data_IF_006946248799
#
_entry.id   IF_006946248799
#
_cell.length_a   1.000
_cell.length_b   1.000
_cell.length_c   1.000
_cell.angle_alpha   90.00
_cell.angle_beta   90.00
_cell.angle_gamma   90.00
#
_symmetry.space_group_name_H-M   'P 1'
#
loop_
_entity.id
_entity.type
_entity.pdbx_description
1 polymer ?
#
# COMPACT_ATOMS: atom_id res chain seq x y z
N UNK A 1 -4.99 -6.62 12.33
CA UNK A 1 -4.57 -5.96 11.68
C UNK A 1 -2.40 -6.91 11.49
N UNK A 2 -1.89 -6.47 12.38
CA UNK A 2 0.05 -7.21 12.22
C UNK A 2 -0.10 -7.95 11.84
N UNK A 3 -0.88 -9.50 12.74
CA UNK A 3 -1.11 -10.53 12.31
C UNK A 3 -1.38 -11.02 11.53
N UNK A 4 -2.33 -10.37 10.52
CA UNK A 4 -2.45 -11.09 9.20
C UNK A 4 -1.25 -10.31 7.92
N UNK A 5 -0.93 -9.28 8.49
CA UNK A 5 -0.26 -8.61 7.57
C UNK A 5 1.26 -9.47 7.16
N UNK A 6 1.88 -9.70 8.81
CA UNK A 6 3.07 -10.48 9.09
C UNK A 6 3.01 -12.21 8.34
N UNK A 7 1.98 -12.83 8.24
CA UNK A 7 1.56 -13.77 7.79
C UNK A 7 1.89 -13.60 6.27
N UNK A 8 1.10 -12.49 5.61
CA UNK A 8 0.78 -12.10 4.57
C UNK A 8 2.25 -12.45 3.70
N UNK A 9 3.43 -11.77 4.94
CA UNK A 9 4.18 -11.86 3.68
C UNK A 9 5.15 -13.16 3.14
N UNK A 10 4.96 -14.37 4.10
CA UNK A 10 5.06 -15.23 3.11
C UNK A 10 5.13 -15.68 2.00
N UNK A 11 3.89 -14.90 1.37
CA UNK A 11 3.19 -15.11 -0.10
C UNK A 11 3.98 -14.03 -0.78
N UNK A 12 4.78 -13.06 -0.27
CA UNK A 12 5.56 -12.28 -1.11
C UNK A 12 6.70 -12.83 -1.97
N UNK A 13 6.89 -12.57 -3.50
CA UNK A 13 7.94 -12.93 -4.42
C UNK A 13 8.77 -12.02 -4.32
N UNK A 14 9.17 -11.89 -3.45
CA UNK A 14 11.02 -10.93 -3.54
C UNK A 14 12.18 -11.32 -3.77
N UNK A 15 12.12 -12.42 -4.63
CA UNK A 15 13.31 -13.17 -5.09
C UNK A 15 14.33 -13.09 -5.51
N UNK A 16 14.83 -11.16 -6.24
CA UNK A 16 15.00 -10.59 -6.24
C UNK A 16 16.32 -9.74 -5.84
N UNK A 17 15.26 -8.91 -4.66
CA UNK A 17 15.79 -7.92 -4.03
C UNK A 17 15.65 -8.28 -2.25
N UNK A 18 14.89 -9.35 -2.03
CA UNK A 18 14.96 -9.84 -0.55
C UNK A 18 13.95 -8.84 0.09
N UNK A 19 12.90 -8.33 -0.07
CA UNK A 19 12.12 -7.33 0.80
C UNK A 19 10.36 -7.37 0.67
N UNK A 20 10.26 -8.30 1.42
CA UNK A 20 8.99 -8.87 1.57
C UNK A 20 8.30 -7.59 1.94
N UNK A 21 6.88 -7.60 1.01
CA UNK A 21 6.36 -6.28 1.69
C UNK A 21 4.54 -6.72 1.47
N UNK A 22 3.90 -6.63 2.65
CA UNK A 22 2.47 -6.60 2.86
C UNK A 22 1.41 -5.48 2.77
N UNK A 23 0.40 -5.26 2.31
CA UNK A 23 -0.66 -4.49 2.67
C UNK A 23 -2.13 -4.62 2.61
N UNK A 24 -2.71 -3.55 3.25
CA UNK A 24 -3.85 -3.76 3.03
C UNK A 24 -4.91 -2.65 3.19
N UNK A 25 -5.61 -2.41 1.60
CA UNK A 25 -6.43 -1.22 2.36
C UNK A 25 -7.61 -1.15 2.50
N UNK A 26 -8.43 -0.68 4.03
CA UNK A 26 -9.65 -0.94 4.30
C UNK A 26 -10.62 0.47 4.22
N UNK A 27 -11.56 -0.37 3.93
CA UNK A 27 -12.69 0.39 3.25
C UNK A 27 -13.58 1.19 4.18
N UNK A 28 -14.36 1.67 4.13
CA UNK A 28 -15.79 2.40 5.22
C UNK A 28 -16.31 1.33 5.41
N UNK A 29 -17.05 0.49 4.79
CA UNK A 29 -17.61 -0.38 5.10
C UNK A 29 -16.83 -1.96 5.32
N UNK A 30 -15.96 -2.03 6.26
CA UNK A 30 -15.17 -2.88 6.88
C UNK A 30 -14.73 -3.78 5.70
N UNK A 31 -14.35 -4.04 4.88
CA UNK A 31 -13.62 -4.62 3.75
C UNK A 31 -12.46 -4.13 3.43
N UNK A 32 -11.62 -5.46 3.56
CA UNK A 32 -10.25 -5.17 3.22
C UNK A 32 -10.27 -6.36 1.92
N UNK A 33 -8.95 -5.26 1.35
CA UNK A 33 -8.02 -5.66 0.12
C UNK A 33 -6.50 -5.93 0.05
N UNK A 34 -6.46 -7.32 0.57
CA UNK A 34 -4.99 -7.28 0.74
C UNK A 34 -4.10 -7.24 -0.56
N UNK A 35 -2.51 -7.30 -0.21
CA UNK A 35 -1.51 -7.05 -1.24
C UNK A 35 -0.54 -7.61 -0.70
N UNK A 36 0.36 -8.26 -1.88
CA UNK A 36 1.96 -8.41 -1.32
C UNK A 36 2.78 -8.12 -3.01
N UNK A 37 3.68 -7.78 -2.33
CA UNK A 37 5.07 -7.34 -3.60
C UNK A 37 5.45 -8.84 -4.51
N UNK A 38 5.43 -8.58 -5.72
CA UNK A 38 5.52 -9.80 -6.58
C UNK A 38 6.92 -8.90 -7.77
N UNK A 39 8.22 -9.31 -7.80
CA UNK A 39 9.30 -9.14 -8.24
C UNK A 39 9.14 -10.03 -9.65
N UNK A 40 9.80 -9.49 -10.50
CA UNK A 40 10.10 -10.00 -11.96
C UNK A 40 10.92 -9.90 -12.03
N UNK A 41 11.68 -11.13 -13.32
CA UNK A 41 13.19 -10.82 -13.76
C UNK A 41 12.97 -9.55 -15.00
N UNK A 42 11.65 -9.11 -15.45
CA UNK A 42 11.11 -7.63 -15.94
C UNK A 42 10.67 -7.08 -14.88
N UNK A 43 11.92 -5.95 -14.41
CA UNK A 43 11.40 -4.86 -13.30
C UNK A 43 10.16 -3.84 -13.60
N UNK A 44 9.57 -3.89 -14.54
CA UNK A 44 8.06 -2.90 -15.03
C UNK A 44 7.06 -3.62 -14.72
N UNK A 45 7.40 -5.16 -14.60
CA UNK A 45 6.19 -6.57 -14.50
C UNK A 45 5.86 -6.74 -13.13
N UNK A 46 7.07 -6.22 -12.47
CA UNK A 46 6.51 -6.28 -10.59
C UNK A 46 5.44 -5.72 -10.62
N UNK A 47 5.05 -5.45 -9.40
CA UNK A 47 3.98 -4.29 -8.55
C UNK A 47 4.62 -4.65 -7.02
N UNK A 48 4.04 -3.65 -6.44
CA UNK A 48 4.59 -3.02 -4.63
C UNK A 48 3.23 -3.58 -3.64
N UNK A 49 3.44 -4.26 -3.23
CA UNK A 49 2.67 -4.61 -2.16
C UNK A 49 1.02 -3.44 -2.11
N UNK A 50 1.51 -2.65 -2.16
CA UNK A 50 0.30 -1.22 -1.68
C UNK A 50 -0.21 -0.92 -2.72
N UNK A 51 -0.08 -1.13 -4.18
CA UNK A 51 -0.34 -0.56 -5.32
C UNK A 51 -1.02 -2.37 -5.77
N UNK A 52 -0.55 -3.58 -5.40
CA UNK A 52 -1.49 -4.92 -5.35
C UNK A 52 -2.69 -4.58 -5.02
N UNK A 53 -2.60 -4.14 -3.39
CA UNK A 53 -4.06 -4.09 -2.91
C UNK A 53 -4.99 -2.69 -3.35
N UNK A 54 -4.60 -1.66 -3.54
CA UNK A 54 -5.20 -0.88 -3.89
C UNK A 54 -6.16 -1.37 -5.34
N UNK A 55 -5.40 -1.75 -6.34
CA UNK A 55 -5.91 -2.31 -7.65
C UNK A 55 -6.97 -3.40 -7.61
N UNK A 56 -6.52 -4.15 -6.48
CA UNK A 56 -7.46 -5.27 -5.93
C UNK A 56 -8.84 -4.51 -5.33
N UNK A 57 -8.34 -3.53 -4.62
CA UNK A 57 -10.22 -3.33 -3.98
C UNK A 57 -10.41 -2.27 -5.13
N UNK A 58 -9.79 -1.64 -6.21
CA UNK A 58 -10.61 -1.29 -7.35
C UNK A 58 -11.05 -2.16 -8.55
N UNK A 59 -10.77 -3.20 -8.54
CA UNK A 59 -11.26 -4.05 -9.37
C UNK A 59 -12.69 -4.69 -8.85
N UNK A 60 -12.72 -4.45 -7.23
CA UNK A 60 -13.58 -4.71 -6.55
C UNK A 60 -15.22 -3.92 -6.36
N UNK A 61 -14.32 -2.72 -7.31
CA UNK A 61 -15.61 -1.83 -7.26
C UNK A 61 -15.55 -0.50 -6.35
N UNK A 62 -14.16 -0.83 -5.25
CA UNK A 62 -14.16 0.49 -4.65
C UNK A 62 -13.82 1.58 -5.40
N UNK A 63 -13.77 2.70 -4.66
CA UNK A 63 -13.72 4.27 -5.12
C UNK A 63 -12.88 4.87 -4.13
N UNK A 64 -12.24 6.22 -4.66
CA UNK A 64 -11.67 7.20 -3.66
C UNK A 64 -12.23 7.28 -1.99
N UNK A 65 -13.97 7.89 -2.53
CA UNK A 65 -14.58 7.57 -1.05
C UNK A 65 -14.69 6.66 -0.18
N UNK A 66 -14.52 5.18 -0.90
CA UNK A 66 -14.62 4.28 -0.03
C UNK A 66 -13.19 3.89 0.90
N UNK A 67 -12.29 4.39 0.15
CA UNK A 67 -11.28 3.70 1.02
C UNK A 67 -10.58 4.87 2.21
N UNK A 68 -10.23 4.01 3.40
CA UNK A 68 -10.67 4.49 4.51
C UNK A 68 -9.08 4.77 5.39
N UNK A 69 -8.12 3.57 5.19
CA UNK A 69 -6.91 3.58 5.78
C UNK A 69 -6.30 2.68 4.97
N UNK A 70 -4.71 2.94 4.62
CA UNK A 70 -3.55 2.05 4.42
C UNK A 70 -2.51 1.54 4.99
N UNK A 71 -2.27 -0.15 5.19
CA UNK A 71 -1.69 -0.50 6.10
C UNK A 71 -0.54 -1.05 5.28
N UNK A 72 0.78 -1.24 5.66
CA UNK A 72 1.99 -1.49 4.93
C UNK A 72 3.15 -1.76 6.09
N UNK A 73 3.54 -3.09 5.42
CA UNK A 73 4.66 -4.38 6.77
C UNK A 73 5.49 -4.43 5.91
N UNK A 74 6.62 -3.69 6.75
CA UNK A 74 7.93 -4.41 5.92
C UNK A 74 9.00 -5.30 7.25
N UNK A 75 9.89 -5.29 6.68
CA UNK A 75 10.87 -5.57 8.30
C UNK A 75 10.86 -4.55 8.90
N UNK A 76 11.18 -2.68 7.69
CA UNK A 76 11.78 -1.72 8.90
C UNK A 76 11.17 -0.55 8.40
N UNK A 77 9.43 -0.90 9.06
CA UNK A 77 8.48 -0.37 8.44
C UNK A 77 8.39 0.68 7.73
N UNK A 78 8.72 0.35 6.48
CA UNK A 78 9.14 1.64 5.80
C UNK A 78 8.02 2.61 5.00
N UNK A 79 8.24 3.81 4.59
CA UNK A 79 7.09 4.41 3.86
C UNK A 79 6.75 3.76 2.75
N UNK A 80 5.61 3.87 2.12
CA UNK A 80 5.28 3.51 0.46
C UNK A 80 6.37 3.88 -1.05
N UNK A 81 7.08 3.63 -1.63
CA UNK A 81 7.81 4.34 -2.87
C UNK A 81 6.91 5.12 -3.27
N UNK A 82 7.98 5.79 -4.30
CA UNK A 82 7.23 7.46 -5.10
C UNK A 82 5.92 6.77 -5.93
N UNK A 83 6.09 6.23 -6.50
CA UNK A 83 5.46 5.02 -7.45
C UNK A 83 3.98 4.43 -7.18
N UNK A 84 4.08 3.80 -5.91
CA UNK A 84 2.93 3.96 -5.24
C UNK A 84 2.17 5.18 -4.53
N UNK A 85 2.78 5.83 -4.12
CA UNK A 85 2.25 7.00 -3.43
C UNK A 85 1.81 8.07 -4.81
N UNK A 86 1.61 7.95 -6.02
CA UNK A 86 1.23 8.78 -7.12
C UNK A 86 -0.26 7.98 -7.11
N UNK A 87 -0.02 6.56 -6.97
CA UNK A 87 -0.88 5.73 -7.39
C UNK A 87 -2.39 6.13 -5.73
N UNK A 88 -1.50 6.29 -4.92
CA UNK A 88 -2.27 6.89 -3.63
C UNK A 88 -3.26 8.26 -3.81
N UNK A 89 -2.55 8.78 -4.50
CA UNK A 89 -2.91 10.56 -4.65
C UNK A 89 -3.79 10.21 -5.39
N UNK A 90 -4.00 9.42 -6.66
CA UNK A 90 -5.19 9.57 -7.84
C UNK A 90 -6.32 8.76 -7.39
N UNK A 91 -5.78 7.81 -6.21
CA UNK A 91 -7.45 6.49 -5.57
C UNK A 91 -7.80 6.88 -4.58
N UNK A 92 -6.99 7.65 -3.90
CA UNK A 92 -7.35 7.57 -2.24
C UNK A 92 -7.86 9.15 -2.13
N UNK A 93 -8.12 9.88 -0.90
CA UNK A 93 -8.01 11.32 -0.57
C UNK A 93 -7.35 11.15 0.83
N UNK A 94 -6.30 12.55 0.16
CA UNK A 94 -5.50 12.73 1.03
C UNK A 94 -5.25 12.84 2.72
N UNK A 95 -6.23 12.94 3.06
CA UNK A 95 -6.73 12.59 4.41
C UNK A 95 -6.61 11.41 5.38
N UNK A 96 -6.45 10.40 4.84
CA UNK A 96 -6.07 8.98 5.18
C UNK A 96 -4.86 9.09 5.95
N UNK A 97 -5.19 7.81 6.97
CA UNK A 97 -3.87 7.73 7.04
C UNK A 97 -3.10 6.40 6.72
N UNK A 98 -1.51 5.96 6.25
CA UNK A 98 -0.72 5.31 6.16
C UNK A 98 -0.32 4.60 7.45
N UNK A 99 -0.75 3.37 7.58
CA UNK A 99 0.06 2.65 8.78
C UNK A 99 1.28 1.85 8.17
N UNK A 100 2.47 2.69 8.71
CA UNK A 100 3.91 1.57 8.37
C UNK A 100 4.34 0.34 9.80
N UNK A 101 4.22 -0.45 9.40
CA UNK A 101 5.20 -1.56 10.55
C UNK A 101 5.80 -2.14 10.14
N UNK A 102 6.99 -2.55 11.26
CA UNK A 102 7.68 -3.28 11.34
C UNK A 102 7.70 -5.10 11.48
N UNK A 103 7.79 -6.11 11.40
CA UNK A 103 7.86 -7.39 11.64
C UNK A 103 7.68 -7.34 13.39
N UNK A 104 8.04 -6.32 13.46
CA UNK A 104 8.15 -6.79 15.60
C UNK A 104 7.36 -5.65 15.79
N UNK A 105 6.51 -5.03 15.38
CA UNK A 105 5.32 -4.94 15.74
C UNK A 105 4.98 -3.15 15.75
N UNK A 106 5.88 -2.81 15.74
CA UNK A 106 6.49 -1.24 15.80
C UNK A 106 5.38 -0.22 14.53
N UNK A 107 5.03 0.47 14.87
CA UNK A 107 4.08 1.48 13.68
C UNK A 107 4.65 2.42 13.82
N UNK A 108 4.42 3.40 12.47
CA UNK A 108 4.18 4.70 12.25
C UNK A 108 3.34 5.17 11.69
N UNK A 109 2.70 6.01 11.62
CA UNK A 109 1.18 6.31 10.82
C UNK A 109 1.67 7.70 10.27
N UNK A 110 1.33 8.12 9.34
CA UNK A 110 1.05 9.33 8.43
C UNK A 110 -0.01 9.91 8.35
N UNK A 111 0.07 11.16 7.39
CA UNK A 111 -1.17 10.87 6.89
C UNK A 111 -0.69 11.48 5.35
N UNK A 112 -1.58 10.83 4.12
CA UNK A 112 -1.38 10.53 2.88
C UNK A 112 -0.65 11.43 2.38
N UNK A 113 -1.08 13.10 2.40
CA UNK A 113 -1.09 14.37 2.57
C UNK A 113 0.45 14.52 3.20
N UNK A 114 0.99 14.30 3.79
CA UNK A 114 1.86 14.64 4.71
C UNK A 114 3.17 14.01 3.69
N UNK A 115 2.98 12.79 3.24
CA UNK A 115 4.35 11.89 2.46
C UNK A 115 4.10 12.04 0.76
N UNK A 116 2.85 13.33 0.02
CA UNK A 116 2.74 13.22 -1.36
C UNK A 116 2.63 15.26 -1.15
N UNK A 117 3.48 15.95 -0.36
CA UNK A 117 4.11 17.29 -1.02
C UNK A 117 3.87 17.60 -2.17
N UNK A 118 3.04 18.36 -2.57
CA UNK A 118 3.50 19.35 -3.93
C UNK A 118 2.65 18.20 -4.90
N UNK A 119 1.62 17.86 -4.96
CA UNK A 119 1.36 16.41 -5.73
C UNK A 119 1.05 17.12 -7.23
N UNK A 120 1.76 15.99 -7.81
CA UNK A 120 0.81 15.89 -9.74
C UNK A 120 -0.11 14.88 -9.07
N UNK A 121 -1.53 15.45 -9.83
CA UNK A 121 -2.82 14.99 -9.87
C UNK A 121 -3.05 14.89 -11.00
N UNK A 122 -3.81 14.16 -11.44
CA UNK A 122 -5.04 14.23 -12.76
C UNK A 122 -5.72 15.68 -12.85
N UNK A 123 -5.28 16.07 -11.90
CA UNK A 123 -5.88 17.97 -12.19
C UNK A 123 -5.13 18.81 -13.15
N UNK A 124 -3.51 18.20 -12.90
CA UNK A 124 -2.78 18.91 -13.51
C UNK A 124 -2.73 18.42 -15.44
N UNK A 125 -3.78 17.58 -15.62
CA UNK A 125 -3.45 17.12 -17.12
C UNK A 125 -4.84 17.99 -17.94
#
# INVERSE_FOLDING_TARGET
>A
MKEVLKKLLDNSRSDYFHFPVSACVVCNDGSMFYGVNVETSSPSAGVCAERNALYNAICNGKRKENIKEIHVMSKNNVTPCFICRQALVDYCNLDINVYCYDTNGNEKVYILRDLCPSTFSSEDL
#
